data_IF_303416632026
#
_entry.id   IF_303416632026
#
_cell.length_a   1.000
_cell.length_b   1.000
_cell.length_c   1.000
_cell.angle_alpha   90.00
_cell.angle_beta   90.00
_cell.angle_gamma   90.00
#
_symmetry.space_group_name_H-M   'P 1'
#
loop_
_entity.id
_entity.type
_entity.pdbx_description
1 polymer ?
#
# COMPACT_ATOMS: atom_id res chain seq x y z
N UNK A 1 6.01 -5.36 -18.49
CA UNK A 1 5.45 -4.47 -17.08
C UNK A 1 5.67 -5.38 -16.15
N UNK A 2 6.35 -5.23 -15.17
CA UNK A 2 6.97 -6.00 -13.76
C UNK A 2 5.97 -5.61 -12.81
N UNK A 3 5.50 -6.68 -12.73
CA UNK A 3 4.87 -6.64 -11.23
C UNK A 3 4.36 -7.51 -10.26
N UNK A 4 5.03 -6.89 -9.37
CA UNK A 4 6.13 -7.01 -8.01
C UNK A 4 4.70 -7.62 -7.05
N UNK A 5 4.72 -9.10 -6.25
CA UNK A 5 4.41 -9.72 -5.40
C UNK A 5 4.68 -9.90 -3.64
N UNK A 6 4.25 -9.01 -3.25
CA UNK A 6 4.99 -8.48 -1.83
C UNK A 6 3.29 -9.69 -1.19
N UNK A 7 3.86 -11.42 -0.72
CA UNK A 7 2.99 -11.87 -0.08
C UNK A 7 2.74 -11.32 1.56
N UNK A 8 1.71 -11.03 2.38
CA UNK A 8 1.68 -10.83 3.71
C UNK A 8 0.47 -11.52 4.16
N UNK A 9 1.00 -12.36 5.44
CA UNK A 9 -0.39 -12.50 6.33
C UNK A 9 -1.15 -11.40 6.88
N UNK A 10 -1.95 -11.40 6.75
CA UNK A 10 -3.30 -10.50 7.94
C UNK A 10 -3.90 -11.29 8.47
N UNK A 11 -2.77 -11.78 10.15
CA UNK A 11 -4.06 -12.11 11.04
C UNK A 11 -4.97 -11.68 12.10
N UNK A 12 -6.10 -12.30 11.88
CA UNK A 12 -7.35 -11.41 12.81
C UNK A 12 -7.12 -12.11 14.20
N UNK A 13 -7.06 -11.35 15.13
CA UNK A 13 -7.28 -12.37 16.34
C UNK A 13 -8.33 -11.69 17.32
N UNK A 14 -9.21 -10.23 17.46
CA UNK A 14 -9.71 -9.51 18.48
C UNK A 14 -10.40 -8.56 17.57
N UNK A 15 -12.05 -8.35 17.64
CA UNK A 15 -13.38 -8.24 17.66
C UNK A 15 -13.14 -6.40 16.51
N UNK A 16 -12.07 -6.01 16.18
CA UNK A 16 -11.38 -4.72 15.77
C UNK A 16 -11.50 -4.58 14.28
N UNK A 17 -11.27 -6.00 13.52
CA UNK A 17 -10.78 -6.20 12.20
C UNK A 17 -9.63 -6.40 11.99
N UNK A 18 -8.91 -6.53 10.58
CA UNK A 18 -7.66 -6.95 9.84
C UNK A 18 -6.99 -5.44 9.76
N UNK A 19 -5.92 -5.68 10.93
CA UNK A 19 -4.41 -4.54 10.19
C UNK A 19 -3.24 -4.94 10.09
N UNK A 20 -2.98 -4.67 8.65
CA UNK A 20 -1.69 -5.46 8.33
C UNK A 20 -0.76 -3.85 7.36
N UNK A 21 0.19 -3.78 7.28
CA UNK A 21 1.05 -2.99 6.69
C UNK A 21 2.15 -3.47 5.95
N UNK A 22 2.61 -3.31 4.90
CA UNK A 22 3.75 -3.37 4.26
C UNK A 22 3.99 -2.84 3.56
N UNK A 23 5.53 -2.86 3.29
CA UNK A 23 6.38 -1.86 2.33
C UNK A 23 7.46 -2.01 1.37
N UNK A 24 7.39 -1.72 0.26
CA UNK A 24 8.11 -1.90 -0.60
C UNK A 24 9.40 -0.40 -0.87
N UNK A 25 10.75 -0.86 -0.85
CA UNK A 25 11.18 0.24 -1.15
C UNK A 25 12.18 0.12 -2.86
N UNK A 26 13.35 1.28 -3.36
CA UNK A 26 12.95 1.57 -4.44
C UNK A 26 12.32 1.36 -5.69
N UNK A 27 11.03 1.99 -5.27
CA UNK A 27 9.97 2.49 -6.38
C UNK A 27 10.60 3.32 -7.24
N UNK A 28 10.21 3.07 -8.24
CA UNK A 28 9.70 4.02 -9.72
C UNK A 28 9.11 5.22 -9.53
N UNK A 29 9.28 6.80 -10.16
CA UNK A 29 8.26 7.53 -10.26
C UNK A 29 7.09 6.84 -11.36
N UNK A 30 5.82 7.45 -11.02
CA UNK A 30 4.77 7.36 -11.97
C UNK A 30 3.30 7.01 -11.38
N UNK A 31 2.71 6.19 -12.19
CA UNK A 31 1.31 5.80 -11.82
C UNK A 31 1.46 4.59 -11.29
N UNK A 32 0.82 4.39 -9.98
CA UNK A 32 0.94 2.84 -9.36
C UNK A 32 -0.23 2.42 -9.19
N UNK A 33 -0.35 1.23 -9.72
CA UNK A 33 -2.07 0.51 -8.92
C UNK A 33 -1.84 -0.70 -8.34
N UNK A 34 -2.02 -0.64 -7.25
CA UNK A 34 -2.02 -1.88 -5.94
C UNK A 34 -2.93 -2.53 -6.23
N UNK A 35 -3.20 -3.80 -6.20
CA UNK A 35 -4.49 -4.94 -5.86
C UNK A 35 -4.22 -5.98 -4.85
N UNK A 36 -5.08 -5.98 -3.71
CA UNK A 36 -5.14 -6.35 -3.24
C UNK A 36 -5.81 -7.74 -3.26
N UNK A 37 -5.46 -8.69 -3.29
CA UNK A 37 -5.61 -10.31 -3.60
C UNK A 37 -5.56 -10.94 -2.38
N UNK A 38 -6.94 -12.04 -2.40
CA UNK A 38 -6.75 -13.41 -1.22
C UNK A 38 -5.35 -14.29 -2.19
N UNK A 39 -5.35 -15.46 -1.32
CA UNK A 39 -4.00 -16.61 -1.83
C UNK A 39 -4.99 -17.40 -3.13
N UNK A 40 -6.09 -17.32 -3.11
CA UNK A 40 -7.02 -17.89 -4.45
C UNK A 40 -7.30 -16.61 -5.58
N UNK A 41 -6.36 -15.51 -5.22
CA UNK A 41 -6.43 -14.49 -6.40
C UNK A 41 -7.63 -13.77 -6.44
N UNK A 42 -8.65 -13.43 -5.86
CA UNK A 42 -9.46 -13.08 -5.48
C UNK A 42 -9.26 -11.53 -5.45
N UNK A 43 -9.69 -10.14 -6.14
CA UNK A 43 -9.21 -8.97 -6.12
C UNK A 43 -10.11 -8.53 -4.57
N UNK A 44 -9.49 -8.05 -3.31
CA UNK A 44 -10.25 -7.57 -2.41
C UNK A 44 -10.16 -6.16 -2.48
N UNK A 45 -9.21 -5.06 -2.45
CA UNK A 45 -9.45 -3.90 -3.29
C UNK A 45 -8.37 -3.57 -4.40
N UNK A 46 -8.85 -2.31 -4.78
CA UNK A 46 -7.86 -1.35 -5.94
C UNK A 46 -7.51 -0.26 -5.92
N UNK A 47 -6.24 0.62 -5.42
CA UNK A 47 -5.63 1.54 -4.95
C UNK A 47 -5.15 1.80 -6.16
N UNK A 48 -5.39 3.19 -6.31
CA UNK A 48 -4.42 4.00 -7.54
C UNK A 48 -3.77 5.23 -6.52
N UNK A 49 -2.26 5.74 -7.37
CA UNK A 49 -1.85 6.79 -6.85
C UNK A 49 -0.50 7.04 -7.45
N UNK A 50 0.08 8.11 -8.02
CA UNK A 50 0.81 8.53 -8.06
C UNK A 50 1.90 8.85 -7.50
N UNK A 51 3.27 8.08 -7.72
CA UNK A 51 4.85 8.24 -6.87
C UNK A 51 5.33 9.47 -7.54
N UNK A 52 5.50 10.61 -7.11
CA UNK A 52 6.51 11.41 -7.63
C UNK A 52 8.05 11.22 -7.41
N UNK A 53 8.65 11.76 -8.31
CA UNK A 53 10.47 11.48 -7.70
C UNK A 53 10.15 12.85 -6.57
N UNK A 54 11.69 12.29 -5.69
CA UNK A 54 11.70 13.35 -4.40
C UNK A 54 12.13 14.61 -4.89
N UNK A 55 11.42 15.71 -4.36
CA UNK A 55 11.91 16.93 -4.26
C UNK A 55 12.28 17.37 -3.03
N UNK A 56 13.60 18.09 -3.36
CA UNK A 56 14.51 18.07 -1.91
C UNK A 56 14.29 19.71 -1.64
N UNK A 57 13.49 20.14 -2.45
CA UNK A 57 12.43 21.96 -2.05
C UNK A 57 11.62 21.44 -1.15
N UNK A 58 11.01 20.47 -1.47
CA UNK A 58 9.66 19.99 -1.06
C UNK A 58 9.49 19.46 0.79
N UNK A 59 9.29 20.16 1.36
CA UNK A 59 9.12 19.60 3.09
C UNK A 59 7.46 19.02 2.69
N UNK A 60 7.20 17.74 2.62
CA UNK A 60 5.62 17.28 2.82
C UNK A 60 5.07 17.07 4.71
N UNK A 61 3.85 18.35 4.09
CA UNK A 61 3.01 18.06 5.27
C UNK A 61 2.32 16.35 5.55
N UNK A 62 3.01 15.46 6.06
CA UNK A 62 1.97 14.61 6.62
C UNK A 62 0.71 14.16 7.44
N UNK A 63 0.26 13.80 7.40
CA UNK A 63 -1.36 14.05 8.26
C UNK A 63 -1.32 12.83 8.73
N UNK A 64 -1.43 12.32 9.98
CA UNK A 64 -1.29 11.14 10.50
C UNK A 64 -2.75 10.88 10.79
N UNK A 65 -4.27 10.39 9.51
CA UNK A 65 -5.58 10.41 10.29
C UNK A 65 -5.25 8.92 10.86
N UNK A 66 -6.07 8.88 12.45
CA UNK A 66 -6.40 8.05 13.14
C UNK A 66 -7.56 8.11 13.04
N UNK A 67 -8.28 6.65 12.64
CA UNK A 67 -9.32 6.42 12.17
C UNK A 67 -9.83 6.05 13.44
N UNK A 68 -10.99 6.39 14.36
CA UNK A 68 -11.85 6.11 15.79
C UNK A 68 -11.58 4.45 16.10
#
# INVERSE_FOLDING_TARGET
MDTDRIAYQVVSGRRSGYRGVTYKQHVSPGRWRVTVETEAGRPIGRTHFTVVAEDPARTPAFTTHRYP
#
